data_IF_999341280369
#
_entry.id   IF_999341280369
#
_cell.length_a   1.000
_cell.length_b   1.000
_cell.length_c   1.000
_cell.angle_alpha   90.00
_cell.angle_beta   90.00
_cell.angle_gamma   90.00
#
_symmetry.space_group_name_H-M   'P 1'
#
loop_
_entity.id
_entity.type
_entity.pdbx_description
1 polymer ?
#
# COMPACT_ATOMS: atom_id res chain seq x y z
N UNK A 1 -16.66 1.44 24.44
CA UNK A 1 -15.86 0.38 24.96
C UNK A 1 -14.33 0.27 24.84
N UNK A 2 -13.54 0.53 25.76
CA UNK A 2 -12.04 0.36 25.46
C UNK A 2 -11.38 -0.49 26.43
N UNK A 3 -10.70 -1.00 25.62
CA UNK A 3 -9.94 -2.33 26.15
C UNK A 3 -8.46 -2.02 26.35
N UNK A 4 -6.93 -2.12 27.33
CA UNK A 4 -5.81 -1.93 27.64
C UNK A 4 -5.17 -3.11 27.20
N UNK A 5 -4.19 -3.04 27.07
CA UNK A 5 -3.18 -4.20 27.14
C UNK A 5 -2.81 -4.57 28.44
N UNK A 6 -2.84 -5.89 28.56
CA UNK A 6 -2.25 -6.36 29.39
C UNK A 6 -1.42 -6.44 30.47
N UNK A 7 -1.33 -5.79 31.64
CA UNK A 7 -0.38 -4.53 32.95
C UNK A 7 0.40 -4.01 32.44
N UNK A 8 -0.86 -3.16 31.26
CA UNK A 8 -0.57 -1.58 30.66
C UNK A 8 -1.43 -0.60 31.00
N UNK A 9 -1.39 0.77 30.44
CA UNK A 9 -2.44 1.52 30.56
C UNK A 9 -2.44 2.19 28.86
N UNK A 10 -2.20 1.30 28.30
CA UNK A 10 -2.04 1.72 26.55
C UNK A 10 -3.65 1.28 26.16
N UNK A 11 -4.55 1.54 25.55
CA UNK A 11 -5.43 1.25 24.25
C UNK A 11 -5.41 0.12 24.03
N UNK A 12 -5.12 -1.03 24.08
CA UNK A 12 -5.32 -2.05 22.90
C UNK A 12 -6.44 -1.98 21.77
N UNK A 13 -7.56 -1.68 22.14
CA UNK A 13 -8.58 -1.41 21.31
C UNK A 13 -10.13 -0.69 21.85
N UNK A 14 -10.76 -0.28 21.31
CA UNK A 14 -12.00 0.36 21.09
C UNK A 14 -12.77 -0.07 20.24
N UNK A 15 -14.32 0.11 20.99
CA UNK A 15 -15.50 -0.53 20.27
C UNK A 15 -16.47 -0.81 20.37
N UNK A 16 -17.06 -0.32 19.79
CA UNK A 16 -18.95 0.37 19.77
C UNK A 16 -19.53 -1.31 20.07
N UNK A 17 -20.80 -1.02 21.05
CA UNK A 17 -21.32 -2.68 20.94
C UNK A 17 -22.84 -2.22 20.81
N UNK A 18 -23.83 -3.20 20.80
CA UNK A 18 -25.27 -2.70 20.45
C UNK A 18 -25.46 -2.40 21.86
N UNK A 19 -26.85 -1.41 22.10
CA UNK A 19 -27.20 -0.71 22.81
C UNK A 19 -28.11 -1.85 23.95
N UNK A 20 -28.67 -2.66 23.25
CA UNK A 20 -29.86 -3.74 23.84
C UNK A 20 -28.73 -4.61 24.35
N UNK A 21 -27.66 -5.05 23.65
CA UNK A 21 -27.21 -6.07 23.84
C UNK A 21 -25.27 -5.53 24.39
N UNK A 22 -24.34 -5.04 25.37
CA UNK A 22 -23.42 -4.41 25.50
C UNK A 22 -22.06 -6.01 25.15
N UNK A 23 -22.74 -7.09 25.26
CA UNK A 23 -21.69 -8.38 24.76
C UNK A 23 -21.64 -8.25 23.23
N UNK A 24 -22.16 -7.70 22.68
CA UNK A 24 -22.35 -7.80 21.01
C UNK A 24 -21.32 -6.67 20.30
N UNK A 25 -20.47 -6.40 19.80
CA UNK A 25 -19.59 -5.34 19.14
C UNK A 25 -20.92 -5.40 17.71
N UNK A 26 -20.87 -3.75 18.06
CA UNK A 26 -21.96 -3.28 16.99
C UNK A 26 -21.71 -1.50 16.96
N UNK A 27 -20.75 -1.41 15.46
CA UNK A 27 -20.16 -0.38 14.93
C UNK A 27 -19.20 -0.02 15.07
N UNK A 28 -18.49 1.01 15.24
CA UNK A 28 -16.87 1.20 14.69
C UNK A 28 -15.91 0.38 15.20
N UNK A 29 -14.71 -0.64 15.20
CA UNK A 29 -13.83 -1.10 15.52
C UNK A 29 -12.23 -0.51 15.17
N UNK A 30 -11.48 -0.42 16.44
CA UNK A 30 -10.00 -0.27 16.18
C UNK A 30 -9.22 -0.65 16.92
N UNK A 31 -8.01 -1.49 16.77
CA UNK A 31 -7.35 -1.86 17.39
C UNK A 31 -6.11 -1.36 16.89
N UNK A 32 -5.10 -1.50 17.88
CA UNK A 32 -3.79 -0.45 18.01
C UNK A 32 -2.64 -1.20 18.31
N UNK A 33 -1.28 -0.93 17.85
CA UNK A 33 0.16 -1.57 17.95
C UNK A 33 -0.39 -1.11 19.10
N UNK A 34 1.01 -2.06 20.31
CA UNK A 34 1.54 -1.41 21.64
C UNK A 34 2.74 -0.57 21.32
N UNK A 35 2.87 0.73 21.62
CA UNK A 35 3.53 1.53 21.80
C UNK A 35 4.95 1.34 22.50
N UNK A 36 6.18 1.33 21.83
CA UNK A 36 7.48 1.74 22.75
C UNK A 36 7.39 2.55 24.49
N UNK A 37 8.01 2.18 24.97
CA UNK A 37 8.34 3.18 26.07
C UNK A 37 8.49 4.64 25.54
N UNK A 38 9.56 5.07 24.60
CA UNK A 38 9.55 6.13 24.12
C UNK A 38 8.81 6.66 23.17
N UNK A 39 7.87 5.99 22.66
CA UNK A 39 6.71 6.82 21.63
C UNK A 39 5.23 6.45 22.73
N UNK A 40 4.98 6.08 23.71
CA UNK A 40 4.09 5.87 24.87
C UNK A 40 4.50 7.76 25.70
N UNK A 41 6.11 7.70 25.85
CA UNK A 41 5.97 8.99 26.61
C UNK A 41 6.21 10.14 25.49
N UNK A 42 6.08 10.48 24.16
CA UNK A 42 5.91 11.09 23.26
C UNK A 42 4.37 11.47 22.79
N UNK A 43 3.61 10.53 23.15
CA UNK A 43 2.35 10.15 23.08
C UNK A 43 1.18 10.67 24.52
N UNK A 44 2.24 11.00 25.79
CA UNK A 44 1.35 11.49 26.61
C UNK A 44 2.06 12.98 26.59
N UNK A 45 3.25 13.42 25.66
CA UNK A 45 3.07 14.71 25.62
C UNK A 45 2.36 15.51 24.16
N UNK A 46 1.90 14.72 23.81
CA UNK A 46 0.89 15.45 22.71
C UNK A 46 1.69 15.10 21.18
N UNK A 47 2.73 14.85 21.67
CA UNK A 47 3.16 14.81 19.85
C UNK A 47 3.05 13.71 18.62
N UNK A 48 3.02 12.75 19.57
CA UNK A 48 1.94 11.56 18.71
C UNK A 48 0.50 11.68 19.62
N UNK A 49 -0.29 10.71 18.19
CA UNK A 49 -1.58 10.41 18.50
C UNK A 49 -1.58 8.71 18.02
N UNK A 50 -2.52 8.38 19.26
CA UNK A 50 -3.38 7.01 19.18
C UNK A 50 -3.57 6.60 17.76
N UNK A 51 -4.29 7.78 17.01
CA UNK A 51 -4.22 7.06 15.56
C UNK A 51 -2.94 6.51 14.36
N UNK A 52 -1.76 7.04 15.38
CA UNK A 52 -0.91 6.95 14.50
C UNK A 52 -0.38 5.11 14.54
N UNK A 53 -0.94 4.77 15.47
CA UNK A 53 -0.88 3.44 16.12
C UNK A 53 -1.36 2.45 15.74
N UNK A 54 -2.76 2.69 14.65
CA UNK A 54 -3.63 2.11 14.21
C UNK A 54 -2.94 0.40 13.53
N UNK A 55 -3.79 -0.70 14.23
CA UNK A 55 -3.43 -1.63 13.59
C UNK A 55 -4.22 -2.80 12.71
N UNK A 56 -5.90 -2.50 12.95
CA UNK A 56 -6.55 -2.55 12.21
C UNK A 56 -8.23 -2.02 12.95
N UNK A 57 -8.66 -1.43 11.47
CA UNK A 57 -10.12 -0.70 11.81
C UNK A 57 -11.11 -1.34 10.89
N UNK A 58 -12.42 -0.85 11.69
CA UNK A 58 -13.54 -1.22 10.57
C UNK A 58 -14.63 -1.49 11.57
N UNK A 59 -16.21 -1.68 10.97
CA UNK A 59 -17.06 -1.89 11.37
C UNK A 59 -17.23 -3.45 11.83
N UNK A 60 -18.30 -3.81 12.99
CA UNK A 60 -19.09 -4.51 12.88
C UNK A 60 -20.62 -4.32 13.54
N UNK A 61 -20.97 -5.79 12.59
CA UNK A 61 -22.58 -5.49 12.43
C UNK A 61 -22.76 -6.81 12.92
N UNK A 62 -23.18 -6.29 14.25
CA UNK A 62 -24.14 -7.67 15.10
C UNK A 62 -23.43 -8.99 15.48
N UNK A 63 -22.28 -8.46 15.97
CA UNK A 63 -20.88 -8.97 16.13
C UNK A 63 -19.86 -9.90 15.05
N UNK A 64 -20.23 -9.56 13.85
CA UNK A 64 -19.57 -9.70 12.21
C UNK A 64 -19.07 -8.68 11.70
N UNK A 65 -18.06 -9.21 11.36
CA UNK A 65 -17.06 -8.04 10.34
C UNK A 65 -18.12 -7.57 9.25
N UNK A 66 -18.25 -6.33 9.25
CA UNK A 66 -19.06 -5.85 7.89
C UNK A 66 -18.37 -4.33 7.70
N UNK A 67 -18.39 -3.91 6.23
CA UNK A 67 -18.41 -2.87 5.31
C UNK A 67 -16.60 -2.64 5.45
N UNK A 68 -15.77 -1.81 5.49
CA UNK A 68 -14.79 -1.97 5.07
C UNK A 68 -14.05 -2.12 5.81
N UNK A 69 -12.63 -2.77 6.03
CA UNK A 69 -11.76 -2.94 6.89
C UNK A 69 -9.87 -2.77 6.31
N UNK A 70 -9.60 -1.79 7.39
CA UNK A 70 -8.06 -1.61 7.06
C UNK A 70 -7.35 -2.25 8.07
N UNK A 71 -6.24 -3.23 7.49
CA UNK A 71 -5.01 -3.67 8.72
C UNK A 71 -3.90 -3.48 8.37
N UNK A 72 -3.14 -2.93 9.15
CA UNK A 72 -1.73 -2.41 9.13
C UNK A 72 -0.43 -3.74 9.05
N UNK A 73 0.89 -3.60 8.62
CA UNK A 73 1.62 -4.82 9.09
C UNK A 73 2.66 -3.46 10.39
N UNK A 74 2.45 -2.70 10.11
CA UNK A 74 3.30 -1.36 11.12
C UNK A 74 2.50 0.10 11.26
N UNK A 75 2.95 0.67 12.32
CA UNK A 75 1.65 1.91 12.05
C UNK A 75 2.47 2.95 11.32
N UNK A 76 1.31 3.05 10.61
CA UNK A 76 0.65 3.99 9.24
C UNK A 76 1.37 2.83 7.90
N UNK A 77 1.92 1.59 7.99
CA UNK A 77 1.95 0.77 6.54
C UNK A 77 0.79 -0.53 6.34
N UNK A 78 -0.02 0.31 5.33
CA UNK A 78 -1.22 -0.30 5.52
C UNK A 78 -0.82 -1.88 4.50
N UNK A 79 -1.28 -2.96 5.30
CA UNK A 79 -0.98 -4.23 4.64
C UNK A 79 -2.48 -4.54 3.76
N UNK A 80 -3.86 -4.32 4.54
CA UNK A 80 -4.71 -4.71 3.55
C UNK A 80 -5.64 -4.39 3.73
N UNK A 81 -6.35 -4.18 2.84
CA UNK A 81 -7.86 -3.08 2.50
C UNK A 81 -9.45 -3.78 1.42
N UNK A 82 -10.27 -4.05 2.40
CA UNK A 82 -11.39 -4.22 1.13
C UNK A 82 -12.40 -4.52 2.49
N UNK A 83 -13.48 -4.91 1.89
CA UNK A 83 -15.42 -5.01 2.33
C UNK A 83 -15.27 -6.69 3.04
N UNK A 84 -16.20 -6.92 4.06
CA UNK A 84 -16.30 -7.72 4.88
C UNK A 84 -18.27 -7.66 4.22
N UNK A 85 -18.79 -8.57 4.60
CA UNK A 85 -20.23 -8.74 4.48
C UNK A 85 -20.30 -9.89 5.12
N UNK A 86 -20.81 -9.59 6.82
CA UNK A 86 -21.00 -10.91 7.85
C UNK A 86 -19.65 -11.75 8.04
N UNK A 87 -18.44 -11.42 8.12
CA UNK A 87 -17.14 -11.97 8.03
C UNK A 87 -16.70 -12.53 7.12
N UNK A 88 -17.79 -12.47 6.01
CA UNK A 88 -17.53 -13.04 4.54
C UNK A 88 -16.46 -11.57 3.53
N UNK A 89 -15.31 -12.00 3.40
CA UNK A 89 -14.32 -11.17 2.27
C UNK A 89 -15.40 -10.83 1.08
N UNK A 90 -15.44 -9.72 0.53
CA UNK A 90 -16.15 -9.83 -0.21
C UNK A 90 -15.87 -8.51 -1.40
N UNK A 91 -16.13 -8.16 -2.96
CA UNK A 91 -15.38 -7.33 -3.92
C UNK A 91 -14.15 -7.57 -3.92
N UNK A 92 -13.50 -6.30 -4.29
CA UNK A 92 -11.86 -6.30 -4.50
C UNK A 92 -11.39 -6.13 -3.43
N UNK A 93 -10.36 -7.06 -2.87
CA UNK A 93 -9.38 -6.58 -1.75
C UNK A 93 -8.08 -6.46 -2.24
N UNK A 94 -7.45 -5.51 -1.44
CA UNK A 94 -5.67 -4.83 -2.06
C UNK A 94 -5.07 -5.00 -0.70
N UNK A 95 -3.99 -6.06 -1.39
CA UNK A 95 -3.18 -6.66 -0.63
C UNK A 95 -1.66 -5.93 -0.60
N UNK A 96 -0.59 -5.38 0.25
CA UNK A 96 0.64 -4.49 -0.19
C UNK A 96 1.39 -5.51 -0.42
N UNK A 97 2.85 -5.61 -0.76
CA UNK A 97 3.47 -6.39 -1.35
C UNK A 97 5.04 -5.30 -1.29
N UNK A 98 5.87 -5.69 -0.87
CA UNK A 98 7.39 -5.19 -1.12
C UNK A 98 7.10 -3.77 -0.91
N UNK A 99 7.25 -3.09 0.50
CA UNK A 99 7.25 -1.95 0.94
C UNK A 99 5.77 -0.98 0.65
N UNK A 100 5.31 -1.74 -0.10
CA UNK A 100 3.84 -0.97 -0.37
C UNK A 100 3.82 -0.61 -2.14
N UNK A 101 4.94 -1.13 -2.62
CA UNK A 101 5.75 -0.74 -4.04
C UNK A 101 4.57 -1.44 -4.95
N UNK A 102 4.11 -2.91 -4.15
CA UNK A 102 3.35 -3.74 -5.37
C UNK A 102 1.69 -3.80 -4.18
N UNK A 103 0.75 -3.95 -4.89
CA UNK A 103 -0.62 -3.67 -4.42
C UNK A 103 -0.95 -4.68 -5.44
N UNK A 104 -1.11 -6.08 -4.21
CA UNK A 104 -1.83 -7.04 -5.20
C UNK A 104 -3.67 -6.89 -5.09
N UNK A 105 -4.21 -7.86 -5.95
CA UNK A 105 -5.39 -7.29 -6.18
C UNK A 105 -6.80 -8.84 -6.24
N UNK A 106 -7.32 -8.72 -5.24
CA UNK A 106 -8.52 -9.74 -5.53
C UNK A 106 -9.37 -9.46 -5.57
N UNK A 107 -10.52 -10.29 -6.34
CA UNK A 107 -12.07 -9.97 -6.45
C UNK A 107 -12.47 -11.27 -5.95
N UNK A 108 -12.93 -10.98 -4.60
CA UNK A 108 -13.71 -12.13 -4.11
C UNK A 108 -15.12 -12.59 -4.62
N UNK A 109 -15.83 -11.55 -5.14
CA UNK A 109 -17.12 -12.17 -5.97
C UNK A 109 -17.30 -13.11 -7.23
N UNK A 110 -16.18 -12.21 -7.59
CA UNK A 110 -15.56 -13.36 -9.04
C UNK A 110 -14.31 -14.34 -8.96
N UNK A 111 -14.11 -14.55 -7.29
CA UNK A 111 -13.05 -15.79 -6.89
C UNK A 111 -11.64 -15.17 -7.73
N UNK A 112 -11.41 -14.39 -8.37
CA UNK A 112 -9.98 -13.68 -9.46
C UNK A 112 -9.09 -13.01 -8.80
N UNK A 113 -7.83 -13.46 -9.20
CA UNK A 113 -6.73 -12.52 -8.95
C UNK A 113 -6.76 -11.39 -10.12
N UNK A 114 -6.93 -10.31 -9.76
CA UNK A 114 -6.69 -9.07 -10.40
C UNK A 114 -5.25 -8.35 -10.84
N UNK A 115 -5.12 -7.66 -11.84
CA UNK A 115 -4.01 -6.66 -12.82
C UNK A 115 -3.30 -6.24 -11.06
N UNK A 116 -2.18 -6.16 -10.62
CA UNK A 116 -1.97 -5.35 -9.70
C UNK A 116 -1.35 -4.57 -10.42
N UNK A 117 -1.41 -3.14 -9.17
CA UNK A 117 -0.95 -1.74 -8.77
C UNK A 117 0.43 -2.15 -8.66
N UNK A 118 1.36 -1.00 -9.37
CA UNK A 118 2.62 -0.76 -9.34
C UNK A 118 2.90 0.69 -8.61
N UNK A 119 3.36 0.89 -7.13
CA UNK A 119 3.76 2.40 -7.32
C UNK A 119 4.82 2.87 -6.61
N UNK A 120 6.17 2.27 -7.77
CA UNK A 120 7.60 2.10 -7.53
C UNK A 120 7.86 3.69 -7.85
N UNK A 121 8.79 4.46 -6.44
CA UNK A 121 8.97 5.37 -6.32
C UNK A 121 9.95 5.85 -7.25
N UNK A 122 10.38 6.59 -8.14
CA UNK A 122 11.49 6.76 -9.07
C UNK A 122 12.41 7.83 -8.18
N UNK A 123 13.54 7.35 -7.83
CA UNK A 123 14.63 8.26 -7.30
C UNK A 123 15.17 9.39 -7.90
N UNK A 124 15.19 10.48 -7.77
CA UNK A 124 15.92 11.73 -8.32
C UNK A 124 17.44 11.31 -7.86
N UNK A 125 18.33 11.32 -8.93
CA UNK A 125 19.65 11.70 -9.12
C UNK A 125 20.31 13.04 -8.20
N UNK A 126 21.15 12.95 -7.76
CA UNK A 126 21.45 14.32 -6.75
C UNK A 126 22.37 15.09 -7.55
N UNK A 127 22.97 14.50 -8.50
CA UNK A 127 23.97 15.36 -9.71
C UNK A 127 22.93 16.23 -10.46
N UNK A 128 21.61 15.37 -10.71
CA UNK A 128 20.83 16.01 -12.00
C UNK A 128 20.08 17.02 -11.04
N UNK A 129 19.55 16.92 -9.92
CA UNK A 129 19.11 17.65 -9.25
C UNK A 129 19.93 19.03 -9.27
N UNK A 130 21.59 19.06 -9.00
CA UNK A 130 22.22 19.96 -8.41
C UNK A 130 22.13 20.93 -9.45
N UNK A 131 22.36 20.17 -11.22
CA UNK A 131 22.46 20.64 -12.13
C UNK A 131 21.21 20.86 -12.71
N UNK A 132 20.10 21.25 -12.06
CA UNK A 132 19.14 21.65 -12.31
C UNK A 132 18.61 20.95 -13.67
N UNK A 133 18.76 19.51 -13.86
CA UNK A 133 17.98 18.84 -15.16
C UNK A 133 17.12 17.96 -14.69
N UNK A 134 15.90 18.50 -15.57
CA UNK A 134 14.68 18.25 -15.35
C UNK A 134 14.28 17.66 -16.92
N UNK A 135 12.92 17.00 -16.96
CA UNK A 135 12.69 16.30 -18.30
C UNK A 135 11.83 15.16 -17.84
N UNK A 136 11.44 14.79 -19.07
CA UNK A 136 10.54 13.51 -19.40
C UNK A 136 11.63 12.41 -20.13
N UNK A 137 11.12 11.16 -19.56
CA UNK A 137 12.36 10.06 -20.05
C UNK A 137 10.96 8.87 -21.11
N UNK A 138 11.47 8.71 -21.87
CA UNK A 138 10.50 7.94 -22.63
C UNK A 138 11.24 6.47 -22.88
N UNK A 139 10.41 5.33 -22.29
CA UNK A 139 11.02 3.75 -22.94
C UNK A 139 10.18 3.03 -23.11
N UNK A 140 10.52 2.24 -24.47
CA UNK A 140 9.61 1.49 -24.84
C UNK A 140 10.08 -0.12 -24.85
N UNK A 141 9.45 -1.16 -24.53
CA UNK A 141 9.69 -2.63 -23.68
C UNK A 141 8.53 -3.46 -24.55
N UNK A 142 8.93 -4.53 -24.60
CA UNK A 142 7.64 -5.68 -25.14
C UNK A 142 7.93 -6.56 -23.83
N UNK A 143 6.35 -6.44 -23.61
CA UNK A 143 5.57 -7.54 -22.63
C UNK A 143 5.52 -8.91 -23.16
N UNK A 144 5.51 -9.94 -22.46
CA UNK A 144 5.58 -11.58 -23.28
C UNK A 144 4.37 -11.82 -22.10
N UNK A 145 3.40 -12.87 -22.62
CA UNK A 145 2.58 -13.65 -22.14
C UNK A 145 3.16 -14.22 -20.64
N UNK A 146 3.89 -14.37 -20.41
CA UNK A 146 4.40 -14.94 -19.38
C UNK A 146 5.05 -14.19 -18.31
N UNK A 147 4.63 -12.55 -18.15
CA UNK A 147 5.01 -11.29 -17.65
C UNK A 147 6.29 -11.12 -17.44
N UNK A 148 7.29 -11.39 -18.75
CA UNK A 148 8.83 -10.72 -18.75
C UNK A 148 8.72 -10.03 -19.54
N UNK A 149 9.33 -9.11 -19.59
CA UNK A 149 9.95 -7.78 -20.07
C UNK A 149 11.05 -7.81 -20.67
N UNK A 150 11.42 -7.45 -22.19
CA UNK A 150 12.55 -7.66 -22.94
C UNK A 150 12.95 -5.95 -23.70
N UNK A 151 13.52 -5.98 -24.41
CA UNK A 151 13.55 -5.12 -25.71
C UNK A 151 13.64 -3.96 -24.92
N UNK A 152 14.11 -3.26 -23.91
CA UNK A 152 14.00 -2.04 -23.20
C UNK A 152 14.89 -1.00 -23.97
N UNK A 153 14.48 0.01 -24.64
CA UNK A 153 14.60 0.56 -25.41
C UNK A 153 14.72 2.49 -25.18
N UNK A 154 15.76 2.91 -24.97
CA UNK A 154 15.11 4.58 -24.72
C UNK A 154 14.76 5.34 -25.88
N UNK A 155 13.40 5.79 -25.79
CA UNK A 155 13.00 6.39 -27.37
C UNK A 155 13.21 7.96 -27.15
N UNK A 156 13.08 8.81 -25.98
CA UNK A 156 13.24 9.79 -25.76
C UNK A 156 14.33 9.93 -24.58
N UNK A 157 15.71 11.31 -24.35
CA UNK A 157 16.49 11.72 -22.94
C UNK A 157 15.81 12.36 -22.86
N UNK A 158 16.84 12.87 -21.78
CA UNK A 158 16.38 14.45 -21.71
C UNK A 158 17.93 14.34 -20.80
N UNK A 159 18.78 13.31 -19.87
CA UNK A 159 19.89 13.41 -19.82
C UNK A 159 20.32 12.45 -19.43
N UNK A 160 21.83 12.07 -19.41
CA UNK A 160 22.10 10.63 -18.80
C UNK A 160 22.37 9.89 -17.58
N UNK A 161 22.03 10.92 -16.39
CA UNK A 161 21.58 10.67 -14.78
C UNK A 161 19.93 10.50 -14.75
N UNK A 162 19.11 11.48 -15.68
CA UNK A 162 17.74 10.63 -15.70
C UNK A 162 17.18 9.64 -16.26
N UNK A 163 17.98 9.21 -17.73
CA UNK A 163 17.72 7.96 -18.44
C UNK A 163 18.61 6.90 -17.27
N UNK A 164 19.37 6.90 -16.64
CA UNK A 164 20.10 5.54 -15.47
C UNK A 164 18.74 5.50 -14.75
N UNK A 165 17.99 6.74 -13.98
CA UNK A 165 17.50 6.36 -13.16
C UNK A 165 16.02 6.14 -14.00
N UNK A 166 14.99 6.00 -15.03
CA UNK A 166 14.67 5.17 -15.16
C UNK A 166 14.71 4.29 -15.68
N UNK A 167 15.49 3.75 -15.81
CA UNK A 167 16.16 2.54 -16.45
C UNK A 167 16.37 1.52 -15.18
N UNK A 168 16.77 2.07 -13.58
CA UNK A 168 16.63 1.47 -12.57
C UNK A 168 15.27 1.57 -11.76
N UNK A 169 14.76 2.24 -12.04
CA UNK A 169 12.64 2.23 -12.28
C UNK A 169 12.20 0.95 -13.02
N UNK A 170 12.51 1.09 -14.28
CA UNK A 170 12.30 0.49 -15.32
C UNK A 170 12.76 -1.64 -15.27
N UNK A 171 13.69 -1.64 -14.44
CA UNK A 171 14.19 -2.43 -14.07
C UNK A 171 13.39 -3.87 -13.08
N UNK A 172 13.55 -2.63 -12.35
CA UNK A 172 12.34 -2.95 -10.60
C UNK A 172 10.55 -3.18 -11.41
N UNK A 173 10.20 -2.46 -12.06
CA UNK A 173 9.21 -2.42 -12.85
C UNK A 173 9.13 -4.29 -13.45
N UNK A 174 9.85 -4.30 -14.32
CA UNK A 174 9.82 -5.62 -14.87
C UNK A 174 9.89 -7.02 -14.07
N UNK A 175 11.18 -6.84 -12.96
CA UNK A 175 10.93 -8.20 -11.73
C UNK A 175 9.64 -7.57 -11.67
N UNK A 176 8.98 -6.52 -10.82
CA UNK A 176 7.55 -6.49 -9.94
C UNK A 176 6.34 -7.59 -11.26
N UNK A 177 6.51 -6.73 -12.20
CA UNK A 177 5.41 -7.32 -13.08
C UNK A 177 5.92 -9.10 -13.55
N UNK A 178 7.22 -9.39 -13.67
CA UNK A 178 7.13 -11.14 -13.60
C UNK A 178 6.82 -11.96 -12.54
N UNK A 179 7.02 -11.19 -11.21
CA UNK A 179 6.55 -11.68 -9.83
C UNK A 179 4.84 -11.48 -9.42
N UNK A 180 4.35 -11.04 -9.90
CA UNK A 180 3.37 -10.62 -9.13
C UNK A 180 1.84 -9.95 -10.64
N UNK A 181 2.79 -10.08 -11.74
CA UNK A 181 1.66 -9.72 -13.09
C UNK A 181 0.76 -10.71 -12.98
N UNK A 182 -0.65 -10.72 -14.33
CA UNK A 182 -1.34 -11.67 -14.03
C UNK A 182 -2.10 -11.31 -15.58
N UNK A 183 -2.36 -12.35 -16.11
CA UNK A 183 -3.29 -11.97 -17.61
C UNK A 183 -1.83 -11.17 -18.44
N UNK A 184 -0.80 -11.27 -18.45
CA UNK A 184 -0.45 -10.33 -19.24
C UNK A 184 -0.40 -11.27 -21.09
N UNK A 185 -0.40 -9.84 -21.59
CA UNK A 185 -0.41 -10.54 -23.18
C UNK A 185 0.65 -9.80 -23.70
N UNK A 186 1.01 -10.42 -25.56
CA UNK A 186 2.32 -9.74 -25.90
C UNK A 186 2.23 -8.43 -26.62
N UNK A 187 2.77 -7.25 -25.82
CA UNK A 187 3.11 -6.09 -26.43
C UNK A 187 3.65 -5.25 -26.46
N UNK A 188 3.87 -4.02 -27.07
CA UNK A 188 4.75 -3.23 -27.00
C UNK A 188 4.22 -2.29 -26.34
N UNK A 189 4.92 -1.64 -25.19
CA UNK A 189 4.50 -0.56 -24.66
C UNK A 189 5.29 0.52 -24.21
N UNK A 190 5.11 1.73 -23.87
CA UNK A 190 5.73 2.93 -23.48
C UNK A 190 5.60 3.41 -22.31
N UNK A 191 6.60 3.07 -21.03
CA UNK A 191 6.55 3.96 -20.12
C UNK A 191 7.40 5.51 -20.03
N UNK A 192 6.86 6.65 -19.57
CA UNK A 192 6.96 8.30 -19.44
C UNK A 192 7.75 7.94 -18.07
N UNK A 193 8.74 8.58 -17.52
CA UNK A 193 9.31 8.56 -16.59
C UNK A 193 9.60 9.98 -16.40
N UNK A 194 8.38 10.98 -15.49
CA UNK A 194 8.69 12.07 -15.47
C UNK A 194 9.95 12.82 -13.97
N UNK A 195 10.74 13.96 -14.30
CA UNK A 195 11.61 13.86 -13.68
C UNK A 195 10.99 15.74 -13.72
N UNK A 196 10.11 16.03 -12.26
CA UNK A 196 10.50 17.59 -12.05
C UNK A 196 10.62 17.92 -10.71
N UNK A 197 11.58 18.95 -10.59
CA UNK A 197 12.19 20.04 -9.48
C UNK A 197 11.03 19.98 -8.93
N UNK A 198 10.51 19.85 -7.59
CA UNK A 198 10.16 20.63 -6.46
C UNK A 198 10.70 21.72 -5.98
N UNK A 199 9.26 22.92 -6.05
CA UNK A 199 10.10 24.09 -6.30
C UNK A 199 10.27 24.15 -4.70
#
# INVERSE_FOLDING_TARGET
>A
MIQCFPRSKQVAERYSVLKSDRTVKHGSYVAFFKMSEKDYERFQMGVLKLEDFVKIKGNYQLGKKGGEWEEYIQPQVLKTKGNYLGDKKIGVWFTAREEAQVIERYDFDLQKKLRPIFQIKVVYPENARKAGHMGTISLSFQTSSDCTVSNITLLQSASPALDNAAMIWMKKYAVYLKNYGVECTEKIDTQIVVFNLEE
#
